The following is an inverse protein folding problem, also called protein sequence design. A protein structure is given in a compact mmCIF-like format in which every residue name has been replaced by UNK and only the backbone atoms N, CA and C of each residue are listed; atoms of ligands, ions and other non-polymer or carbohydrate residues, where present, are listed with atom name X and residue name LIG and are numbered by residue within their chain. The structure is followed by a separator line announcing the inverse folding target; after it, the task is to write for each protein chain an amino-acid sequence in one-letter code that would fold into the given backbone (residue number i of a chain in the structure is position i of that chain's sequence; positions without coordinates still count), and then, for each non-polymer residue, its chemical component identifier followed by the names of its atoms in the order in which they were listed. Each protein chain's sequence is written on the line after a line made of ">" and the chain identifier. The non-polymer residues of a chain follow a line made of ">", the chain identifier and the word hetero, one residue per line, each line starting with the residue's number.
data_IF_346627395562
#
_entry.id   IF_346627395562
#
_cell.length_a   1.000
_cell.length_b   1.000
_cell.length_c   1.000
_cell.angle_alpha   90.00
_cell.angle_beta   90.00
_cell.angle_gamma   90.00
#
_symmetry.space_group_name_H-M   'P 1'
#
loop_
_entity.id
_entity.type
_entity.pdbx_description
1 polymer ?
#
# COMPACT_ATOMS: atom_id res chain seq x y z
N UNK A 1 8.55 -14.59 6.70
CA UNK A 1 7.23 -14.86 5.95
C UNK A 1 5.44 -15.05 7.02
N UNK A 2 5.80 -15.36 8.21
CA UNK A 2 4.23 -15.39 8.90
C UNK A 2 3.66 -14.12 9.09
N UNK A 3 4.67 -13.11 9.18
CA UNK A 3 3.60 -11.61 9.20
C UNK A 3 3.47 -11.27 8.29
N UNK A 4 3.77 -11.48 6.83
CA UNK A 4 3.43 -11.31 5.82
C UNK A 4 2.00 -11.82 5.40
N UNK A 5 2.15 -13.26 5.70
CA UNK A 5 1.01 -14.06 5.13
C UNK A 5 -0.56 -13.72 6.29
N UNK A 6 -0.19 -13.31 7.30
CA UNK A 6 -1.30 -12.73 8.02
C UNK A 6 -1.86 -11.45 7.77
N UNK A 7 -0.75 -10.93 7.28
CA UNK A 7 -1.31 -9.38 6.87
C UNK A 7 -1.98 -9.34 5.52
N UNK A 8 -1.70 -10.69 5.15
CA UNK A 8 -1.95 -10.40 3.49
C UNK A 8 -3.42 -11.21 3.60
N UNK A 9 -3.96 -12.00 4.53
CA UNK A 9 -5.08 -12.60 4.95
C UNK A 9 -6.13 -11.22 4.87
N UNK A 10 -5.49 -10.73 6.50
CA UNK A 10 -6.19 -9.61 7.10
C UNK A 10 -6.40 -8.21 5.89
N UNK A 11 -5.76 -7.77 4.78
CA UNK A 11 -5.58 -7.10 3.78
C UNK A 11 -6.74 -7.47 2.91
N UNK A 12 -7.01 -8.46 2.41
CA UNK A 12 -8.05 -9.39 1.62
C UNK A 12 -9.44 -8.49 1.81
N UNK A 13 -9.60 -8.81 3.10
CA UNK A 13 -10.62 -8.24 3.41
C UNK A 13 -10.83 -6.46 3.51
N UNK A 14 -9.74 -6.02 3.79
CA UNK A 14 -9.63 -4.25 4.04
C UNK A 14 -10.05 -3.71 2.81
N UNK A 15 -9.97 -3.96 1.25
CA UNK A 15 -10.20 -3.29 0.09
C UNK A 15 -11.55 -3.40 0.42
N UNK A 16 -12.12 -4.82 0.03
CA UNK A 16 -13.33 -4.52 0.07
C UNK A 16 -14.34 -3.98 0.84
N UNK A 17 -14.14 -3.39 2.23
CA UNK A 17 -14.40 -3.17 3.31
C UNK A 17 -14.10 -1.47 2.94
N UNK A 18 -13.18 -0.93 2.10
CA UNK A 18 -13.13 0.20 2.02
C UNK A 18 -14.26 0.76 1.25
N UNK A 19 -14.04 -0.21 -0.49
CA UNK A 19 -15.04 -0.05 -1.31
C UNK A 19 -16.49 -0.10 -0.93
N UNK A 20 -17.23 -1.27 -0.41
CA UNK A 20 -18.37 -1.33 -0.29
C UNK A 20 -18.79 -0.67 1.30
N UNK A 21 -18.32 -0.20 1.99
CA UNK A 21 -19.20 0.45 2.99
C UNK A 21 -18.50 2.17 3.52
N UNK A 22 -17.09 2.42 2.57
CA UNK A 22 -16.86 3.64 2.93
C UNK A 22 -16.63 4.64 2.19
N UNK A 23 -16.43 3.78 0.77
CA UNK A 23 -16.23 5.00 -0.74
C UNK A 23 -17.19 5.48 -1.23
N UNK A 24 -17.47 6.62 -1.68
CA UNK A 24 -18.30 7.48 -2.08
C UNK A 24 -19.22 8.09 -0.75
N UNK A 25 -18.91 7.29 0.50
CA UNK A 25 -20.02 7.68 1.64
C UNK A 25 -19.60 8.13 2.58
N UNK A 26 -18.25 7.56 2.99
CA UNK A 26 -17.64 8.49 3.85
C UNK A 26 -16.54 9.46 3.40
N UNK A 27 -15.78 10.60 3.58
CA UNK A 27 -14.88 11.56 3.35
C UNK A 27 -14.05 10.92 3.68
N UNK A 28 -12.86 10.56 2.35
CA UNK A 28 -11.97 9.90 2.24
C UNK A 28 -10.64 10.51 2.98
N UNK A 29 -10.63 11.54 3.28
CA UNK A 29 -9.31 11.89 3.97
C UNK A 29 -9.53 11.78 5.65
N UNK A 30 -11.08 12.13 5.79
CA UNK A 30 -11.46 11.48 6.92
C UNK A 30 -11.32 10.30 7.66
N UNK A 31 -11.63 9.40 6.60
CA UNK A 31 -11.82 7.85 7.14
C UNK A 31 -10.06 7.63 6.98
N UNK A 32 -9.19 8.13 6.43
CA UNK A 32 -7.74 7.84 6.27
C UNK A 32 -7.34 8.56 7.48
N UNK A 33 -7.48 10.26 7.90
CA UNK A 33 -7.20 10.38 9.61
C UNK A 33 -7.44 9.81 10.61
N UNK A 34 -8.93 9.42 10.35
CA UNK A 34 -9.38 8.41 11.76
C UNK A 34 -8.64 7.16 12.10
N UNK A 35 -8.19 6.19 10.49
CA UNK A 35 -7.11 4.82 10.74
C UNK A 35 -6.17 5.41 11.28
N UNK A 36 -5.13 6.42 11.11
CA UNK A 36 -3.73 7.24 11.14
C UNK A 36 -4.37 7.41 12.82
N UNK A 37 -5.07 7.81 13.19
CA UNK A 37 -5.57 8.24 14.54
C UNK A 37 -5.19 6.81 15.47
N UNK A 38 -6.18 5.89 15.45
CA UNK A 38 -6.37 5.15 15.92
C UNK A 38 -5.21 4.12 16.18
N UNK A 39 -4.39 3.76 14.67
CA UNK A 39 -3.26 3.22 14.62
C UNK A 39 -2.35 3.91 15.45
N UNK A 40 -2.11 5.24 15.77
CA UNK A 40 -1.29 6.13 16.42
C UNK A 40 -1.39 6.07 17.65
N UNK A 41 -2.58 5.86 18.07
CA UNK A 41 -3.05 5.72 19.99
C UNK A 41 -2.62 3.89 20.32
N UNK A 42 -2.63 3.00 19.58
CA UNK A 42 -1.95 1.95 19.59
C UNK A 42 -0.65 2.23 20.20
N UNK A 43 0.19 2.42 19.18
CA UNK A 43 2.08 2.62 19.17
C UNK A 43 2.27 3.91 19.73
N UNK A 44 2.02 5.11 19.65
CA UNK A 44 2.71 6.37 20.06
C UNK A 44 3.04 5.93 21.60
N UNK A 45 2.22 5.29 22.90
CA UNK A 45 2.16 5.48 23.76
C UNK A 45 3.44 4.23 24.29
N UNK A 46 3.58 3.45 23.19
CA UNK A 46 4.59 2.37 23.20
C UNK A 46 5.85 2.71 22.92
N UNK A 47 5.71 4.15 22.25
CA UNK A 47 7.16 4.28 21.66
C UNK A 47 7.95 5.10 22.75
N UNK A 48 9.46 4.15 22.70
CA UNK A 48 10.57 5.09 23.61
C UNK A 48 11.24 6.30 22.81
N UNK A 49 10.63 7.32 23.43
CA UNK A 49 10.88 9.03 23.07
C UNK A 49 12.20 9.08 22.90
N UNK A 50 12.96 8.84 23.61
CA UNK A 50 14.46 9.18 23.84
C UNK A 50 15.29 8.17 23.58
N UNK A 51 16.83 8.64 23.07
CA UNK A 51 18.25 7.51 22.95
C UNK A 51 17.84 7.31 21.30
N UNK A 52 17.36 7.84 20.12
CA UNK A 52 17.52 7.68 19.10
C UNK A 52 17.95 8.42 18.16
N UNK A 53 19.12 8.07 17.32
CA UNK A 53 19.14 8.78 16.71
C UNK A 53 18.73 10.47 15.52
N UNK A 54 18.53 11.32 15.38
CA UNK A 54 17.64 12.44 14.91
C UNK A 54 17.55 11.79 13.13
N UNK A 55 18.43 11.31 12.89
CA UNK A 55 18.21 11.00 11.23
C UNK A 55 17.26 9.77 11.46
N UNK A 56 17.30 8.98 12.30
CA UNK A 56 16.69 7.76 12.27
C UNK A 56 15.21 8.32 12.23
N UNK A 57 14.80 9.22 13.07
CA UNK A 57 13.51 9.87 14.04
C UNK A 57 12.97 10.33 12.48
N UNK A 58 13.67 11.08 11.81
CA UNK A 58 13.33 11.80 10.34
C UNK A 58 13.36 10.58 9.39
N UNK A 59 14.00 9.71 9.71
CA UNK A 59 13.33 8.93 8.39
C UNK A 59 12.35 7.82 8.34
N UNK A 60 12.06 7.95 9.85
CA UNK A 60 10.66 7.41 10.55
C UNK A 60 9.48 8.00 10.09
N UNK A 61 9.85 9.17 10.74
CA UNK A 61 8.60 10.31 10.05
C UNK A 61 7.91 9.94 8.80
N UNK A 62 9.49 10.43 7.95
CA UNK A 62 9.43 10.10 6.18
C UNK A 62 8.67 8.87 5.90
N UNK A 63 9.38 7.75 5.99
CA UNK A 63 8.42 6.54 5.60
C UNK A 63 6.79 6.53 6.51
N UNK A 64 6.54 6.93 7.00
CA UNK A 64 5.25 7.11 7.86
C UNK A 64 4.51 8.11 6.60
N UNK A 65 5.04 8.92 7.01
CA UNK A 65 4.29 10.52 5.56
C UNK A 65 4.35 9.43 4.11
N UNK A 66 4.78 8.92 3.62
CA UNK A 66 4.95 8.43 2.28
C UNK A 66 3.88 6.91 2.15
N UNK A 67 4.27 5.91 3.39
CA UNK A 67 3.82 4.61 3.34
C UNK A 67 2.00 4.35 4.02
N UNK A 68 1.79 5.66 4.95
CA UNK A 68 0.72 5.43 5.27
C UNK A 68 -0.15 6.82 5.04
N UNK A 69 1.08 7.71 5.28
CA UNK A 69 -0.01 9.45 4.65
C UNK A 69 -0.87 9.51 2.96
N UNK A 70 0.43 9.13 2.57
CA UNK A 70 0.29 9.69 0.88
C UNK A 70 -0.65 8.32 0.30
N UNK A 71 0.23 6.92 1.01
CA UNK A 71 -0.33 6.01 0.35
C UNK A 71 -1.82 6.12 0.30
N UNK A 72 -2.57 6.06 1.36
CA UNK A 72 -3.71 6.09 1.75
C UNK A 72 -4.59 6.93 1.43
N UNK A 73 -4.12 8.07 1.21
CA UNK A 73 -5.00 9.61 0.72
C UNK A 73 -4.91 8.83 -1.41
N UNK A 74 -4.65 8.40 -1.41
CA UNK A 74 -4.18 8.24 -2.96
C UNK A 74 -4.33 7.34 -3.22
N UNK A 75 -5.00 5.94 -2.35
CA UNK A 75 -6.10 4.94 -2.23
C UNK A 75 -7.11 5.08 -2.18
N UNK A 76 -7.21 5.75 -0.96
CA UNK A 76 -9.12 6.13 -0.71
C UNK A 76 -9.59 7.09 -1.70
N UNK A 77 -9.10 7.92 -2.42
CA UNK A 77 -9.52 8.97 -3.48
C UNK A 77 -9.60 8.18 -4.85
N UNK A 78 -8.74 6.97 -5.21
CA UNK A 78 -8.92 6.11 -6.53
C UNK A 78 -10.51 5.32 -6.18
N UNK A 79 -10.60 4.94 -4.58
CA UNK A 79 -11.79 4.20 -4.88
C UNK A 79 -13.08 4.45 -5.12
N UNK A 80 -13.11 6.42 -4.85
CA UNK A 80 -13.95 7.10 -5.33
C UNK A 80 -14.31 6.83 -7.22
N UNK A 81 -13.61 6.29 -7.57
CA UNK A 81 -13.55 6.35 -9.20
C UNK A 81 -13.37 4.86 -10.19
N UNK A 82 -12.53 3.92 -8.90
CA UNK A 82 -12.62 2.47 -9.62
C UNK A 82 -12.93 1.47 -8.60
N UNK A 83 -13.81 0.90 -9.31
CA UNK A 83 -13.62 -0.47 -8.16
C UNK A 83 -12.99 -0.93 -7.68
N UNK A 84 -13.48 -2.45 -6.71
CA UNK A 84 -12.63 -2.68 -6.20
C UNK A 84 -11.94 -3.90 -7.01
N UNK A 85 -12.24 -4.45 -7.48
CA UNK A 85 -10.88 -5.72 -8.32
C UNK A 85 -10.72 -4.54 -9.18
N UNK A 86 -10.79 -3.66 -10.13
CA UNK A 86 -9.60 -2.87 -10.84
C UNK A 86 -8.77 -1.94 -9.64
N UNK A 87 -8.75 -1.94 -8.33
CA UNK A 87 -7.87 -1.80 -7.36
C UNK A 87 -6.98 -2.59 -7.05
N UNK A 88 -7.42 -3.80 -6.85
CA UNK A 88 -6.46 -4.36 -6.26
C UNK A 88 -6.01 -5.44 -7.69
N UNK A 89 -6.34 -5.25 -8.78
CA UNK A 89 -5.60 -5.77 -10.20
C UNK A 89 -4.64 -4.83 -10.31
N UNK A 90 -4.38 -3.32 -10.26
CA UNK A 90 -3.62 -2.01 -10.59
C UNK A 90 -2.64 -2.31 -9.65
N UNK A 91 -2.78 -3.13 -8.06
CA UNK A 91 -1.87 -2.83 -7.06
C UNK A 91 -0.61 -4.45 -7.79
N UNK A 92 -0.84 -5.00 -8.46
CA UNK A 92 0.17 -5.92 -8.81
C UNK A 92 1.38 -5.43 -9.32
N UNK A 93 1.27 -4.09 -9.76
CA UNK A 93 2.27 -3.14 -10.01
C UNK A 93 3.33 -2.98 -9.22
N UNK A 94 2.84 -3.27 -7.64
CA UNK A 94 4.16 -2.28 -6.82
C UNK A 94 5.22 -3.00 -6.63
N UNK A 95 5.58 -4.45 -7.27
CA UNK A 95 6.92 -4.66 -7.06
C UNK A 95 8.00 -4.28 -8.55
N UNK A 96 7.03 -3.39 -9.32
CA UNK A 96 7.66 -2.93 -10.47
C UNK A 96 8.21 -1.34 -9.63
N UNK A 97 7.39 -1.12 -8.49
CA UNK A 97 8.06 0.15 -8.37
C UNK A 97 8.79 0.16 -6.99
N UNK A 98 8.57 -1.26 -6.20
CA UNK A 98 10.05 -1.57 -5.65
C UNK A 98 11.49 -1.84 -6.22
N UNK A 99 10.85 -2.43 -7.80
CA UNK A 99 12.37 -2.46 -8.19
C UNK A 99 12.73 -1.19 -8.79
N UNK A 100 11.84 -0.28 -9.68
CA UNK A 100 12.39 0.87 -9.45
C UNK A 100 13.36 1.68 -8.47
N UNK A 101 12.74 1.61 -7.28
CA UNK A 101 13.27 2.14 -5.99
C UNK A 101 14.90 1.53 -5.54
N UNK A 102 14.95 0.21 -5.94
CA UNK A 102 15.92 -0.65 -5.58
C UNK A 102 16.90 0.02 -6.46
N UNK A 103 16.74 0.22 -7.29
CA UNK A 103 17.40 0.24 -8.33
C UNK A 103 17.75 1.87 -8.50
N UNK A 104 17.06 2.52 -8.42
CA UNK A 104 17.80 4.01 -8.14
C UNK A 104 18.26 3.94 -6.69
N UNK A 105 18.25 3.83 -5.75
CA UNK A 105 19.04 3.42 -4.18
C UNK A 105 20.72 3.21 -4.44
N UNK A 106 20.81 1.98 -5.48
CA UNK A 106 21.79 1.51 -6.61
C UNK A 106 22.40 1.96 -7.58
N UNK A 107 21.85 2.87 -8.09
CA UNK A 107 22.51 3.73 -8.97
C UNK A 107 22.93 2.61 -10.28
N UNK A 108 21.38 1.78 -10.61
CA UNK A 108 21.49 1.25 -11.68
C UNK A 108 20.23 1.74 -11.99
N UNK A 109 19.85 1.25 -14.04
CA UNK A 109 18.44 1.18 -14.59
C UNK A 109 18.61 -0.01 -15.17
N UNK A 110 17.40 -0.64 -14.70
CA UNK A 110 16.98 -1.63 -15.81
C UNK A 110 15.77 -1.44 -16.55
N UNK A 111 16.21 -1.44 -17.71
CA UNK A 111 15.19 -1.48 -18.96
C UNK A 111 14.22 -2.18 -18.94
N UNK A 112 14.42 -3.24 -18.67
CA UNK A 112 13.53 -4.68 -18.35
C UNK A 112 11.92 -3.60 -17.22
N UNK A 113 12.51 -3.33 -16.48
CA UNK A 113 11.45 -2.58 -15.71
C UNK A 113 10.20 -1.65 -16.91
N UNK A 114 11.14 -0.94 -17.29
CA UNK A 114 10.43 -0.04 -18.32
C UNK A 114 9.05 -1.01 -19.40
N UNK A 115 9.83 -1.94 -19.93
CA UNK A 115 9.11 -2.89 -20.50
C UNK A 115 7.78 -3.48 -20.04
N UNK A 116 8.41 -4.01 -18.56
CA UNK A 116 7.10 -4.13 -17.43
C UNK A 116 6.16 -3.47 -17.48
N UNK A 117 6.52 -1.91 -17.26
CA UNK A 117 5.36 -0.92 -17.10
C UNK A 117 4.50 -0.73 -18.28
N UNK A 118 5.10 -0.35 -19.43
CA UNK A 118 4.45 -0.77 -20.40
C UNK A 118 3.21 -2.17 -21.02
N UNK A 119 3.86 -3.28 -20.78
CA UNK A 119 3.04 -4.18 -20.83
C UNK A 119 1.90 -4.15 -19.49
N UNK A 120 2.20 -3.73 -18.49
CA UNK A 120 1.26 -3.75 -17.61
C UNK A 120 -0.27 -2.10 -17.51
N UNK A 121 0.53 -1.65 -18.06
CA UNK A 121 -0.49 -0.08 -19.00
C UNK A 121 -1.53 -1.01 -19.75
N UNK A 122 -0.97 -1.73 -20.48
CA UNK A 122 -1.61 -2.51 -21.68
C UNK A 122 -2.71 -3.30 -21.37
N UNK A 123 -2.44 -4.29 -19.92
CA UNK A 123 -3.26 -5.18 -19.43
C UNK A 123 -4.33 -4.43 -18.97
N UNK A 124 -3.84 -3.18 -17.95
CA UNK A 124 -4.94 -1.88 -17.50
C UNK A 124 -5.83 -1.26 -18.72
N UNK A 125 -5.23 -1.35 -19.76
CA UNK A 125 -6.25 -0.53 -20.83
C UNK A 125 -7.60 -1.92 -21.14
N UNK A 126 -7.14 -3.39 -21.12
CA UNK A 126 -8.00 -4.22 -21.32
C UNK A 126 -9.24 -4.57 -20.20
N UNK A 127 -8.89 -3.86 -19.00
CA UNK A 127 -10.22 -3.97 -18.24
C UNK A 127 -10.88 -3.12 -18.46
N UNK A 128 -10.69 -2.01 -19.09
CA UNK A 128 -11.65 -1.20 -19.51
C UNK A 128 -11.72 -0.74 -20.81
N UNK A 129 -11.60 -1.78 -21.80
CA UNK A 129 -11.89 -1.11 -23.00
C UNK A 129 -12.91 -0.76 -23.25
N UNK A 130 -14.01 -0.46 -22.56
CA UNK A 130 -15.37 -0.08 -23.11
C UNK A 130 -15.38 1.77 -22.83
N UNK A 131 -14.38 2.32 -22.54
CA UNK A 131 -14.47 3.73 -22.23
C UNK A 131 -12.61 4.02 -21.14
N UNK A 132 -12.07 4.36 -22.12
CA UNK A 132 -11.05 4.88 -20.65
C UNK A 132 -11.84 6.75 -20.22
N UNK A 133 -12.91 6.42 -19.21
CA UNK A 133 -12.62 8.23 -18.35
C UNK A 133 -11.78 8.71 -18.23
N UNK A 134 -11.90 9.75 -17.80
CA UNK A 134 -11.37 11.12 -17.22
C UNK A 134 -10.98 10.54 -16.06
N UNK A 135 -11.84 10.21 -15.08
CA UNK A 135 -12.02 9.49 -13.78
C UNK A 135 -11.25 8.15 -13.66
N UNK A 136 -11.64 7.22 -15.08
CA UNK A 136 -10.21 5.88 -14.93
C UNK A 136 -9.30 6.13 -14.51
N UNK A 137 -8.86 7.17 -15.41
CA UNK A 137 -7.08 7.62 -15.60
C UNK A 137 -6.72 8.30 -14.51
N UNK A 138 -7.57 8.93 -13.76
CA UNK A 138 -7.20 9.85 -12.66
C UNK A 138 -7.19 8.63 -11.30
N UNK A 139 -8.35 7.53 -11.59
CA UNK A 139 -8.22 6.70 -10.09
C UNK A 139 -6.86 5.60 -10.43
N UNK A 140 -6.45 5.33 -11.68
CA UNK A 140 -5.39 4.43 -11.93
C UNK A 140 -4.04 5.53 -11.67
N UNK A 141 -3.99 6.75 -12.21
CA UNK A 141 -2.81 7.19 -11.33
C UNK A 141 -2.42 7.28 -10.07
N UNK A 142 -3.83 8.02 -9.51
CA UNK A 142 -3.76 7.90 -7.73
C UNK A 142 -3.26 6.74 -7.53
N UNK A 143 -3.84 5.43 -7.94
CA UNK A 143 -2.79 3.99 -7.23
C UNK A 143 -1.88 4.16 -7.70
N UNK A 144 -1.32 4.33 -8.76
CA UNK A 144 0.08 4.13 -9.35
C UNK A 144 1.25 5.31 -8.01
N UNK A 145 0.53 6.28 -7.84
CA UNK A 145 1.55 7.13 -6.83
C UNK A 145 1.03 6.32 -5.37
N UNK A 146 0.14 5.52 -5.21
CA UNK A 146 -0.31 4.65 -3.83
C UNK A 146 0.85 4.18 -4.11
N UNK A 147 0.93 2.85 -5.16
CA UNK A 147 1.69 1.94 -5.62
C UNK A 147 3.90 2.62 -4.92
N UNK A 148 4.07 3.33 -5.56
CA UNK A 148 5.20 4.12 -5.36
C UNK A 148 5.74 4.44 -3.99
N UNK A 149 4.96 4.66 -3.48
CA UNK A 149 4.76 5.48 -1.67
C UNK A 149 4.51 4.30 -1.51
N UNK A 150 4.12 3.15 -1.54
CA UNK A 150 3.67 2.07 -0.61
C UNK A 150 5.55 1.27 -0.76
N UNK A 151 5.25 1.14 -1.60
CA UNK A 151 7.11 0.58 -2.37
C UNK A 151 8.23 0.90 -1.57
N UNK A 152 8.03 2.40 -1.65
CA UNK A 152 9.18 3.45 -1.24
C UNK A 152 8.89 3.09 0.36
N UNK A 153 8.38 2.75 1.19
CA UNK A 153 8.03 3.14 2.11
C UNK A 153 8.74 1.58 2.88
N UNK A 154 8.04 0.58 2.29
CA UNK A 154 8.78 -0.81 2.26
C UNK A 154 10.10 -0.64 2.29
N UNK A 155 11.09 0.07 1.21
CA UNK A 155 12.51 -0.14 1.03
C UNK A 155 13.09 0.53 2.22
N UNK A 156 13.23 1.64 2.33
CA UNK A 156 13.50 2.25 2.82
C UNK A 156 13.60 2.32 4.74
N UNK A 157 12.09 1.58 4.88
CA UNK A 157 12.19 1.21 6.15
C UNK A 157 13.69 -0.15 6.66
N UNK A 158 13.35 -0.63 5.35
CA UNK A 158 14.63 -1.82 5.14
C UNK A 158 15.60 -1.56 5.66
N UNK A 159 16.13 -0.39 4.79
CA UNK A 159 17.55 0.23 4.54
C UNK A 159 17.69 1.33 5.87
N UNK A 160 16.65 1.99 6.87
CA UNK A 160 16.68 2.94 7.89
C UNK A 160 17.00 1.42 8.83
N UNK A 161 16.39 0.42 9.02
CA UNK A 161 16.79 -0.60 10.29
C UNK A 161 18.25 -1.08 10.08
N UNK A 162 18.79 -0.73 9.17
CA UNK A 162 20.34 -1.47 8.63
C UNK A 162 21.16 -0.37 9.17
N UNK A 163 20.91 0.55 8.58
CA UNK A 163 21.85 2.35 8.93
C UNK A 163 21.56 2.28 10.44
N UNK A 164 20.35 1.64 11.42
CA UNK A 164 20.66 2.36 12.23
C UNK A 164 20.10 1.00 13.55
N UNK A 165 21.23 -0.25 13.53
CA UNK A 165 21.10 -1.28 14.50
C UNK A 165 20.45 -0.97 15.80
N UNK A 166 19.88 -1.74 16.33
CA UNK A 166 19.43 -1.66 17.28
C UNK A 166 18.58 -2.96 18.34
N UNK A 167 19.12 -3.25 19.27
CA UNK A 167 18.29 -3.83 20.31
C UNK A 167 17.18 -3.93 20.64
N UNK A 168 16.57 -2.96 20.46
CA UNK A 168 15.09 -2.46 20.96
C UNK A 168 13.83 -2.86 19.92
N UNK A 169 13.15 -3.24 20.77
CA UNK A 169 11.79 -4.06 19.90
C UNK A 169 11.39 -3.08 19.14
N UNK A 170 11.08 -2.99 17.41
CA UNK A 170 10.89 -2.29 16.74
C UNK A 170 9.44 -1.74 16.08
N UNK A 171 8.59 -2.31 17.52
CA UNK A 171 7.14 -1.81 18.08
C UNK A 171 7.66 -0.40 19.33
N UNK A 172 8.35 -0.34 19.87
CA UNK A 172 9.26 0.75 20.56
C UNK A 172 9.60 1.79 19.46
N UNK A 173 9.61 1.88 18.38
CA UNK A 173 10.07 2.80 17.47
C UNK A 173 9.41 3.18 16.40
N UNK A 174 8.19 2.61 16.63
CA UNK A 174 6.94 2.59 15.58
C UNK A 174 5.83 3.78 15.60
N UNK A 175 5.95 3.85 17.06
CA UNK A 175 4.85 5.09 16.69
C UNK A 175 5.58 6.70 15.88
N UNK A 176 6.50 6.69 16.04
CA UNK A 176 7.10 7.83 14.82
C UNK A 176 6.88 7.46 13.27
N UNK A 177 6.63 6.26 12.80
CA UNK A 177 5.89 6.11 11.62
C UNK A 177 4.27 6.57 11.87
N UNK A 178 3.65 6.36 12.91
CA UNK A 178 2.09 7.14 12.59
C UNK A 178 2.19 8.46 12.61
N UNK A 179 3.16 9.27 13.59
CA UNK A 179 3.39 10.73 13.76
C UNK A 179 3.71 11.33 12.11
N UNK A 180 4.28 10.68 11.42
CA UNK A 180 4.94 10.97 9.83
C UNK A 180 3.44 11.07 9.15
N UNK A 181 2.94 9.74 9.30
CA UNK A 181 1.12 9.85 8.56
C UNK A 181 0.59 10.73 8.64
N UNK A 182 0.64 10.91 10.54
CA UNK A 182 -0.66 12.22 10.93
C UNK A 182 -0.22 13.75 10.18
N UNK A 183 1.33 13.70 10.08
CA UNK A 183 1.80 15.53 8.90
C UNK A 183 0.99 15.32 7.64
N UNK A 184 0.59 14.17 7.09
CA UNK A 184 0.03 14.47 5.48
C UNK A 184 -1.12 14.50 6.09
N UNK A 185 -2.25 13.19 6.50
CA UNK A 185 -3.37 13.19 6.83
C UNK A 185 -4.37 14.37 7.61
N UNK A 186 -3.70 14.86 8.49
CA UNK A 186 -4.06 15.85 9.24
C UNK A 186 -4.47 17.22 8.11
N UNK A 187 -3.29 17.91 7.74
CA UNK A 187 -3.29 18.68 6.83
C UNK A 187 -4.47 18.77 5.53
N UNK A 188 -4.49 17.30 4.84
CA UNK A 188 -5.16 17.08 3.74
C UNK A 188 -6.39 16.80 4.31
N UNK A 189 -7.19 16.76 5.69
CA UNK A 189 -8.31 16.61 5.93
C UNK A 189 -8.74 18.04 6.40
N UNK A 190 -7.98 18.80 6.71
CA UNK A 190 -8.37 20.22 7.53
C UNK A 190 -8.03 21.30 5.75
N UNK A 191 -7.78 20.84 5.31
CA UNK A 191 -7.74 21.45 3.77
C UNK A 191 -8.68 21.20 2.96
N UNK A 192 -8.75 19.58 2.64
CA UNK A 192 -9.61 18.68 1.61
C UNK A 192 -11.09 18.43 2.34
N UNK A 193 -10.90 17.64 3.32
CA UNK A 193 -11.76 17.03 3.69
C UNK A 193 -13.30 17.36 3.49
N UNK A 194 -14.78 17.01 3.71
CA UNK A 194 -15.85 17.52 3.78
C UNK A 194 -16.82 16.80 5.15
N UNK A 195 -16.99 17.95 6.08
CA UNK A 195 -16.99 17.62 7.11
C UNK A 195 -18.68 17.21 7.43
N UNK A 196 -19.53 17.28 6.18
CA UNK A 196 -20.87 16.33 6.11
C UNK A 196 -20.94 15.10 5.43
N UNK A 197 -20.01 14.64 5.11
CA UNK A 197 -19.65 13.40 4.94
C UNK A 197 -18.79 11.63 6.04
N UNK A 198 -19.31 12.96 7.77
CA UNK A 198 -18.73 11.73 8.50
C UNK A 198 -19.87 10.18 8.13
N UNK A 199 -19.05 9.26 9.20
CA UNK A 199 -19.74 7.86 9.59
C UNK A 199 -20.80 8.31 10.20
N UNK A 200 -22.34 7.71 9.27
CA UNK A 200 -23.36 8.34 9.95
C UNK A 200 -24.00 6.76 10.77
N UNK A 201 -23.08 5.22 10.85
CA UNK A 201 -24.48 4.09 10.81
C UNK A 201 -22.70 3.68 11.82
N UNK A 202 -23.34 3.30 12.47
CA UNK A 202 -22.66 2.08 13.66
C UNK A 202 -21.72 0.93 12.80
N UNK A 203 -22.34 0.85 11.91
CA UNK A 203 -21.14 -0.48 10.36
C UNK A 203 -20.14 0.21 10.04
N UNK A 204 -20.26 1.51 9.32
CA UNK A 204 -18.67 2.27 9.23
C UNK A 204 -18.12 2.59 10.32
N UNK A 205 -18.68 3.01 11.65
CA UNK A 205 -17.66 2.69 12.93
C UNK A 205 -17.09 1.99 12.84
N UNK A 206 -17.12 0.64 13.01
CA UNK A 206 -16.74 -0.81 13.39
C UNK A 206 -16.17 -0.93 12.61
N UNK A 207 -16.37 -1.03 10.93
CA UNK A 207 -15.21 -0.92 10.19
C UNK A 207 -13.90 0.11 10.03
N UNK A 208 -14.41 1.48 10.37
CA UNK A 208 -13.10 2.09 10.55
C UNK A 208 -11.99 1.84 11.40
N UNK A 209 -13.09 1.17 12.81
CA UNK A 209 -12.33 0.70 13.93
C UNK A 209 -11.87 -0.40 13.53
N UNK A 210 -11.77 -1.89 12.62
CA UNK A 210 -11.09 -2.21 12.43
C UNK A 210 -10.02 -2.04 11.58
N UNK A 211 -10.63 -1.27 10.81
CA UNK A 211 -9.66 -1.18 9.85
C UNK A 211 -8.06 -0.11 10.26
N UNK A 212 -8.40 0.73 11.55
CA UNK A 212 -7.62 1.46 12.07
C UNK A 212 -6.98 0.49 12.69
N UNK A 213 -7.15 -0.27 13.65
CA UNK A 213 -6.72 -1.04 14.79
C UNK A 213 -6.13 -2.60 14.12
N UNK A 214 -7.01 -3.32 13.19
CA UNK A 214 -5.93 -4.60 12.77
C UNK A 214 -5.69 -4.24 11.44
N UNK A 215 -6.10 -3.67 10.58
CA UNK A 215 -5.49 -3.33 9.21
C UNK A 215 -4.37 -2.77 9.20
N UNK A 216 -4.77 -1.05 9.52
CA UNK A 216 -3.26 -0.14 10.11
C UNK A 216 -2.39 -0.30 10.87
N UNK A 217 -2.75 -0.60 12.38
CA UNK A 217 -2.18 -0.45 13.55
C UNK A 217 -1.27 -1.54 13.33
N UNK A 218 -1.78 -2.96 13.66
CA UNK A 218 -1.02 -4.07 13.49
C UNK A 218 -0.66 -4.78 12.29
N UNK A 219 -1.51 -4.57 10.96
CA UNK A 219 -1.17 -4.88 9.81
C UNK A 219 0.32 -4.26 9.41
N UNK A 220 0.23 -3.00 9.14
CA UNK A 220 1.53 -1.84 9.14
C UNK A 220 2.62 -2.66 9.61
N UNK A 221 2.38 -2.36 11.24
CA UNK A 221 3.29 -2.51 12.02
C UNK A 221 4.20 -3.99 11.84
N UNK A 222 3.29 -5.24 11.53
CA UNK A 222 3.51 -6.43 11.15
C UNK A 222 3.92 -6.79 9.80
N UNK A 223 3.38 -5.89 8.63
CA UNK A 223 3.99 -6.20 7.56
C UNK A 223 5.42 -5.12 7.26
N UNK A 224 5.77 -4.47 8.04
CA UNK A 224 6.92 -3.77 8.26
C UNK A 224 8.00 -4.34 8.46
N UNK A 225 7.74 -5.15 9.44
CA UNK A 225 8.73 -5.92 10.26
C UNK A 225 8.88 -7.39 9.46
N UNK A 226 8.16 -7.95 8.83
CA UNK A 226 7.85 -9.07 7.73
C UNK A 226 9.17 -8.94 6.86
N UNK A 227 8.48 -7.37 6.33
CA UNK A 227 9.12 -7.00 5.02
C UNK A 227 10.51 -6.83 5.46
N UNK A 228 11.23 -6.36 6.57
CA UNK A 228 12.46 -6.18 7.12
C UNK A 228 13.20 -7.34 7.19
N UNK A 229 12.64 -9.22 7.36
CA UNK A 229 13.34 -10.09 7.45
C UNK A 229 13.23 -10.97 6.26
N UNK A 230 12.82 -9.96 4.79
CA UNK A 230 12.97 -10.77 4.05
C UNK A 230 13.44 -10.71 2.58
N UNK A 231 14.04 -11.41 1.64
CA UNK A 231 14.81 -10.95 0.55
C UNK A 231 13.88 -9.37 0.11
N UNK A 232 14.14 -8.86 -0.90
CA UNK A 232 13.37 -8.35 -1.83
C UNK A 232 12.26 -8.91 -3.16
N UNK A 233 12.60 -10.40 -3.64
CA UNK A 233 12.00 -11.24 -4.01
C UNK A 233 10.96 -11.76 -3.56
N UNK A 234 11.08 -12.09 -2.54
CA UNK A 234 10.25 -12.41 -1.22
C UNK A 234 9.22 -11.58 -0.91
N UNK A 235 9.49 -10.41 -0.83
CA UNK A 235 8.60 -9.18 -0.75
C UNK A 235 7.73 -9.42 -1.59
N UNK A 236 8.37 -8.81 -2.88
CA UNK A 236 7.56 -8.54 -4.36
C UNK A 236 6.71 -10.19 -4.57
N UNK A 237 6.61 -11.19 -3.69
CA UNK A 237 5.78 -12.05 -4.82
C UNK A 237 4.81 -11.94 -3.16
N UNK A 238 5.12 -11.50 -1.82
CA UNK A 238 4.09 -11.36 -1.44
C UNK A 238 3.01 -10.19 -1.44
N UNK A 239 3.81 -9.21 -2.16
CA UNK A 239 2.82 -7.53 -2.29
C UNK A 239 2.05 -8.63 -3.16
N UNK A 240 2.13 -9.18 -4.10
CA UNK A 240 1.40 -10.02 -5.45
C UNK A 240 0.53 -11.29 -4.71
N UNK A 241 0.81 -11.52 -3.98
CA UNK A 241 -0.29 -13.14 -3.31
C UNK A 241 -1.47 -12.17 -2.50
N UNK A 242 -1.29 -10.76 -2.16
CA UNK A 242 -2.61 -9.75 -1.69
C UNK A 242 -3.77 -10.06 -2.95
N UNK A 243 -3.14 -9.59 -4.09
CA UNK A 243 -4.27 -9.54 -4.95
C UNK A 243 -5.16 -10.04 -5.79
N UNK A 244 -4.60 -11.68 -5.60
CA UNK A 244 -5.54 -13.11 -5.79
C UNK A 244 -6.41 -13.37 -4.75
N UNK A 245 -5.97 -12.93 -3.17
CA UNK A 245 -6.36 -13.58 -2.12
C UNK A 245 -7.56 -11.83 -1.99
N UNK A 246 -7.57 -10.90 -2.13
CA UNK A 246 -7.88 -9.76 -2.40
C UNK A 246 -9.57 -10.40 -2.98
N UNK A 247 -9.32 -10.64 -4.27
CA UNK A 247 -10.10 -10.56 -5.41
C UNK A 247 -10.94 -11.91 -5.88
N UNK A 248 -10.57 -12.83 -4.81
CA UNK A 248 -11.00 -14.00 -4.20
C UNK A 248 -12.23 -13.31 -3.26
N UNK A 249 -11.84 -13.00 -2.01
CA UNK A 249 -12.90 -12.19 -1.20
C UNK A 249 -13.64 -11.48 -1.27
N UNK A 250 -13.46 -10.36 -2.73
CA UNK A 250 -14.21 -9.50 -3.15
C UNK A 250 -15.40 -10.08 -4.17
N UNK A 251 -14.70 -10.99 -4.53
CA UNK A 251 -15.64 -11.68 -6.07
C UNK A 251 -16.71 -12.26 -5.12
N UNK A 252 -16.56 -13.61 -4.38
CA UNK A 252 -17.36 -14.45 -3.60
C UNK A 252 -17.91 -13.50 -2.47
N UNK A 253 -18.18 -12.45 -1.97
CA UNK A 253 -18.69 -11.99 -0.93
C UNK A 253 -19.45 -11.00 -1.92
N UNK A 254 -19.31 -10.01 -2.19
CA UNK A 254 -19.95 -8.65 -2.56
C UNK A 254 -20.10 -8.71 -4.11
N UNK A 255 -19.24 -8.82 -4.82
CA UNK A 255 -19.26 -8.43 -6.37
C UNK A 255 -19.40 -9.50 -7.00
N UNK A 256 -20.69 -9.95 -7.23
CA UNK A 256 -21.10 -11.61 -8.05
C UNK A 256 -21.06 -11.46 -9.54
N UNK A 257 -21.45 -9.99 -9.67
CA UNK A 257 -21.60 -9.42 -11.38
C UNK A 257 -20.60 -9.17 -11.79
N UNK A 258 -19.05 -9.19 -11.57
CA UNK A 258 -17.94 -8.41 -12.22
C UNK A 258 -17.95 -9.32 -13.67
N UNK A 259 -17.15 -9.02 -14.42
CA UNK A 259 -16.84 -9.42 -15.53
C UNK A 259 -15.51 -9.98 -15.83
N UNK A 260 -15.52 -11.03 -15.27
CA UNK A 260 -14.75 -12.23 -14.59
C UNK A 260 -13.98 -12.44 -15.90
N UNK A 261 -14.18 -12.02 -17.30
CA UNK A 261 -13.48 -12.27 -18.40
C UNK A 261 -12.59 -11.14 -18.26
N UNK A 262 -13.16 -9.65 -18.72
CA UNK A 262 -11.98 -9.14 -18.88
C UNK A 262 -10.70 -8.78 -17.66
N UNK A 263 -11.42 -9.40 -16.28
CA UNK A 263 -10.56 -9.33 -15.57
C UNK A 263 -9.61 -10.31 -15.15
N UNK A 264 -9.59 -11.10 -15.67
CA UNK A 264 -8.70 -12.39 -15.94
C UNK A 264 -7.86 -12.21 -17.19
N UNK A 265 -8.43 -11.30 -18.30
CA UNK A 265 -7.90 -11.33 -19.25
C UNK A 265 -6.55 -9.95 -19.21
N UNK A 266 -6.65 -8.64 -18.40
CA UNK A 266 -6.11 -7.89 -18.05
C UNK A 266 -5.09 -8.15 -17.20
N UNK A 267 -5.90 -8.95 -16.21
CA UNK A 267 -4.88 -9.70 -14.93
C UNK A 267 -3.67 -9.92 -15.34
N UNK A 268 -4.02 -11.18 -16.34
CA UNK A 268 -2.97 -12.13 -16.90
C UNK A 268 -1.97 -11.16 -17.37
N UNK A 269 -2.50 -10.25 -18.41
CA UNK A 269 -1.18 -9.68 -19.17
C UNK A 269 -0.65 -9.17 -18.10
N UNK A 270 -1.43 -7.97 -17.04
CA UNK A 270 -0.65 -7.37 -16.00
C UNK A 270 0.68 -8.25 -15.59
N UNK A 271 0.00 -9.49 -14.70
CA UNK A 271 0.74 -10.55 -14.04
C UNK A 271 2.06 -10.92 -14.96
N UNK A 272 1.56 -11.15 -16.07
CA UNK A 272 2.88 -11.48 -16.95
C UNK A 272 3.93 -10.35 -17.51
N UNK A 273 3.86 -9.34 -17.02
CA UNK A 273 4.52 -8.21 -16.91
C UNK A 273 5.88 -8.29 -15.84
N UNK A 274 5.60 -9.22 -15.05
CA UNK A 274 6.56 -9.12 -13.93
C UNK A 274 7.33 -9.99 -14.28
N UNK A 275 7.76 -11.52 -14.81
CA UNK A 275 8.87 -12.12 -14.94
C UNK A 275 9.61 -10.99 -16.00
N UNK A 276 9.23 -9.88 -16.86
CA UNK A 276 10.50 -8.92 -16.96
C UNK A 276 11.10 -8.56 -16.06
N UNK A 277 10.61 -8.12 -15.22
CA UNK A 277 11.41 -7.75 -14.33
C UNK A 277 13.15 -8.47 -13.46
N UNK A 278 12.63 -10.19 -13.87
CA UNK A 278 13.55 -10.96 -13.70
C UNK A 278 14.71 -10.78 -14.43
N UNK A 279 14.53 -10.51 -16.05
CA UNK A 279 15.45 -10.48 -17.10
C UNK A 279 16.46 -9.42 -16.73
N UNK A 280 16.18 -8.56 -16.33
CA UNK A 280 17.49 -7.41 -15.73
C UNK A 280 18.32 -7.87 -14.19
N UNK A 281 17.90 -8.51 -13.73
CA UNK A 281 18.66 -8.69 -12.24
C UNK A 281 19.88 -9.54 -12.54
N UNK A 282 20.65 -8.62 -12.59
CA UNK A 282 22.56 -8.87 -12.45
C UNK A 282 22.37 -9.51 -11.01
N UNK A 283 22.91 -10.99 -11.24
CA UNK A 283 23.80 -11.81 -9.86
C UNK A 283 24.42 -11.05 -9.08
N UNK A 284 23.60 -11.10 -7.33
CA UNK A 284 24.24 -10.20 -6.66
C UNK A 284 25.89 -10.05 -6.39
N UNK A 285 26.69 -8.80 -6.27
CA UNK A 285 28.26 -9.19 -6.40
C UNK A 285 28.18 -9.47 -4.66
N UNK A 286 28.58 -10.50 -4.84
CA UNK A 286 29.48 -11.14 -3.81
C UNK A 286 30.65 -10.50 -3.31
N UNK A 287 29.91 -9.41 -2.11
CA UNK A 287 31.28 -8.53 -1.63
C UNK A 287 31.86 -9.62 -1.28
N UNK A 288 33.82 -9.99 -1.62
CA UNK A 288 34.16 -10.62 -1.11
C UNK A 288 35.12 -9.86 0.19
#
# INVERSE_FOLDING_TARGET
>A
MRYLLIVTLLWAFSFSLIGEYLAGRVDSYFAVLTRIVIAGLLFVPLTRWRGHAPAFVRGMLLIGALQFGITYVCLYLSFSVLTVPEVLLFTILTPLHVTLIEDALNRRLNPWALAAALVAVLGAGIIRYDGISSGFMLGFLLLQVANFTFAAGQVLYKHLLLRHPSSEPQYRRFGFFYLGALLIALPAFLLLGNGERLPSSALQWSVLMWLGVVASGLGLYWWNKGASLVDGGTLAVMNNVLVPAGLLVNLLIWNHDADLLRLTLGGAVIAASLPLLRLGRHKPVEVR
#
